data_IF_504535594246
#
_entry.id   IF_504535594246
#
_cell.length_a   1.000
_cell.length_b   1.000
_cell.length_c   1.000
_cell.angle_alpha   90.00
_cell.angle_beta   90.00
_cell.angle_gamma   90.00
#
_symmetry.space_group_name_H-M   'P 1'
#
loop_
_entity.id
_entity.type
_entity.pdbx_description
1 polymer ?
#
# COMPACT_ATOMS: atom_id res chain seq x y z
N UNK A 1 4.86 0.12 -16.25
CA UNK A 1 5.44 -1.02 -15.71
C UNK A 1 4.96 -2.01 -16.05
N UNK A 2 5.58 -3.28 -15.51
CA UNK A 2 5.82 -4.57 -15.72
C UNK A 2 4.69 -4.93 -14.81
N UNK A 3 3.93 -6.49 -15.35
CA UNK A 3 3.34 -7.18 -13.91
C UNK A 3 1.96 -6.94 -13.70
N UNK A 4 1.10 -5.97 -14.57
CA UNK A 4 0.06 -5.24 -14.98
C UNK A 4 -0.98 -4.28 -13.85
N UNK A 5 0.16 -3.24 -13.24
CA UNK A 5 -0.06 -2.42 -12.01
C UNK A 5 -0.54 -1.49 -12.70
N UNK A 6 -1.05 -1.30 -14.48
CA UNK A 6 -0.50 0.09 -15.37
C UNK A 6 -1.69 0.94 -15.66
N UNK A 7 -3.17 0.76 -14.94
CA UNK A 7 -4.05 1.68 -14.79
C UNK A 7 -4.18 2.45 -13.42
N UNK A 8 -3.81 1.71 -12.33
CA UNK A 8 -4.46 1.74 -11.02
C UNK A 8 -3.27 1.31 -10.11
N UNK A 9 -2.94 1.65 -9.37
CA UNK A 9 -2.24 1.12 -8.25
C UNK A 9 -2.74 2.00 -6.70
N UNK A 10 -2.83 1.01 -5.64
CA UNK A 10 -3.11 1.37 -4.61
C UNK A 10 -2.82 0.97 -4.05
N UNK A 11 -1.95 0.76 -2.70
CA UNK A 11 -0.95 0.40 -1.84
C UNK A 11 -0.57 0.83 -0.49
N UNK A 12 -0.16 -0.01 0.63
CA UNK A 12 -0.21 0.75 1.74
C UNK A 12 1.37 -0.47 2.62
N UNK A 13 2.27 0.69 2.85
CA UNK A 13 3.25 -0.38 3.73
C UNK A 13 2.95 0.12 5.20
N UNK A 14 2.81 -0.86 5.76
CA UNK A 14 2.20 -1.03 7.40
C UNK A 14 3.23 -1.73 8.30
N UNK A 15 3.21 -0.81 9.20
CA UNK A 15 4.68 -1.14 10.41
C UNK A 15 3.59 -2.50 11.28
N UNK A 16 3.18 -3.28 10.87
CA UNK A 16 2.76 -4.75 11.60
C UNK A 16 3.31 -5.99 10.45
N UNK A 17 4.09 -6.87 10.95
CA UNK A 17 4.71 -8.02 10.22
C UNK A 17 3.91 -9.26 9.70
N UNK A 18 3.24 -9.78 10.83
CA UNK A 18 2.05 -10.85 10.72
C UNK A 18 0.98 -10.21 10.10
N UNK A 19 0.74 -10.42 8.43
CA UNK A 19 -0.43 -10.50 7.96
C UNK A 19 -1.61 -10.90 8.24
N UNK A 20 -1.43 -11.70 8.65
CA UNK A 20 -3.13 -12.19 10.07
C UNK A 20 -3.71 -11.13 11.26
N UNK A 21 -2.66 -10.34 11.39
CA UNK A 21 -2.60 -9.40 12.28
C UNK A 21 -3.31 -8.39 11.66
N UNK A 22 -2.79 -7.88 10.52
CA UNK A 22 -3.29 -6.85 9.59
C UNK A 22 -4.78 -7.31 9.24
N UNK A 23 -5.20 -8.35 8.58
CA UNK A 23 -6.01 -8.82 8.26
C UNK A 23 -7.14 -9.29 9.10
N UNK A 24 -7.16 -9.19 10.51
CA UNK A 24 -7.85 -9.46 11.90
C UNK A 24 -8.54 -7.37 12.18
N UNK A 25 -7.13 -7.03 12.09
CA UNK A 25 -7.41 -5.50 12.20
C UNK A 25 -8.30 -4.86 11.53
N UNK A 26 -8.70 -5.00 10.00
CA UNK A 26 -9.41 -5.13 9.24
C UNK A 26 -10.83 -5.48 8.83
N UNK A 27 -10.92 -6.42 10.25
CA UNK A 27 -11.89 -7.57 10.56
C UNK A 27 -12.20 -8.40 9.53
N UNK A 28 -11.09 -8.63 8.56
CA UNK A 28 -11.65 -9.42 7.40
C UNK A 28 -11.74 -11.27 8.17
N UNK A 29 -12.82 -11.90 7.52
CA UNK A 29 -13.24 -13.01 8.18
C UNK A 29 -12.54 -13.92 8.49
N UNK A 30 -12.04 -14.85 8.99
CA UNK A 30 -11.05 -15.83 8.85
C UNK A 30 -10.99 -17.07 7.35
N UNK A 31 -12.45 -17.13 7.42
CA UNK A 31 -13.30 -17.94 6.48
C UNK A 31 -13.05 -17.76 5.09
N UNK A 32 -12.63 -16.31 4.61
CA UNK A 32 -12.26 -15.59 3.34
C UNK A 32 -10.87 -15.62 3.13
N UNK A 33 -10.24 -15.69 4.11
CA UNK A 33 -8.75 -15.67 3.62
C UNK A 33 -8.03 -16.85 2.62
N UNK A 34 -7.48 -16.39 1.78
CA UNK A 34 -6.97 -16.95 0.70
C UNK A 34 -5.35 -17.03 1.19
N UNK A 35 -4.90 -17.63 0.95
CA UNK A 35 -3.23 -18.11 0.78
C UNK A 35 -2.69 -18.16 -0.65
N UNK A 36 -2.18 -17.02 -1.46
CA UNK A 36 -1.93 -17.42 -2.70
C UNK A 36 -0.50 -16.40 -3.11
N UNK A 37 -0.02 -16.66 -4.39
CA UNK A 37 1.24 -16.11 -4.92
C UNK A 37 0.54 -14.64 -5.26
N UNK A 38 1.76 -13.75 -6.00
CA UNK A 38 0.94 -12.68 -6.39
C UNK A 38 0.01 -12.97 -7.74
N UNK A 39 0.54 -13.49 -8.36
CA UNK A 39 0.60 -14.09 -10.01
C UNK A 39 -1.59 -14.27 -10.05
N UNK A 40 -1.63 -15.31 -8.57
CA UNK A 40 -3.04 -15.90 -8.67
C UNK A 40 -3.66 -14.64 -7.36
N UNK A 41 -3.39 -13.76 -6.63
CA UNK A 41 -4.07 -12.36 -6.34
C UNK A 41 -4.53 -11.72 -7.62
N UNK A 42 -3.51 -11.34 -8.74
CA UNK A 42 -3.58 -10.06 -9.51
C UNK A 42 -4.84 -10.86 -10.25
N UNK A 43 -5.27 -12.54 -10.49
CA UNK A 43 -6.41 -13.07 -11.07
C UNK A 43 -7.70 -12.07 -10.96
N UNK A 44 -7.33 -11.81 -9.41
CA UNK A 44 -8.75 -11.42 -8.76
C UNK A 44 -8.43 -9.62 -8.69
N UNK A 45 -7.81 -8.34 -9.51
CA UNK A 45 -8.02 -7.32 -9.84
C UNK A 45 -9.01 -7.12 -10.28
N UNK A 46 -9.62 -6.41 -10.67
CA UNK A 46 -10.87 -5.83 -10.52
C UNK A 46 -11.33 -4.17 -10.43
N UNK A 47 -10.53 -3.26 -10.72
CA UNK A 47 -10.29 -1.29 -10.23
C UNK A 47 -11.63 -1.05 -10.15
N UNK A 48 -12.73 -1.62 -10.97
CA UNK A 48 -14.43 -1.01 -11.12
C UNK A 48 -15.62 -1.94 -9.87
N UNK A 49 -14.59 -2.81 -9.74
CA UNK A 49 -15.47 -3.39 -8.25
C UNK A 49 -15.97 -2.88 -7.33
N UNK A 50 -16.86 -2.55 -6.11
CA UNK A 50 -16.86 -2.03 -5.71
C UNK A 50 -16.53 -2.88 -4.05
N UNK A 51 -16.73 -4.16 -4.48
CA UNK A 51 -15.60 -5.21 -3.36
C UNK A 51 -14.29 -4.79 -2.69
N UNK A 52 -14.12 -4.37 -1.69
CA UNK A 52 -12.39 -4.20 -1.17
C UNK A 52 -11.95 -5.43 -1.20
N UNK A 53 -11.24 -5.79 -2.35
CA UNK A 53 -10.13 -7.21 -2.09
C UNK A 53 -8.96 -6.34 -1.94
N UNK A 54 -8.12 -7.09 -1.03
CA UNK A 54 -6.32 -6.71 -1.23
C UNK A 54 -5.71 -8.24 -0.93
N UNK A 55 -4.53 -8.13 -1.25
CA UNK A 55 -3.39 -8.72 -0.79
C UNK A 55 -2.56 -8.57 -0.22
N UNK A 56 -2.68 -9.23 0.80
CA UNK A 56 -1.42 -8.90 2.34
C UNK A 56 -0.33 -9.83 2.17
N UNK A 57 0.97 -9.23 2.06
CA UNK A 57 2.47 -10.01 1.93
C UNK A 57 3.30 -9.68 2.92
N UNK A 58 4.33 -10.27 3.22
CA UNK A 58 5.61 -10.02 4.20
C UNK A 58 6.25 -8.75 3.61
N UNK A 59 6.62 -7.54 3.50
CA UNK A 59 7.56 -7.17 3.04
C UNK A 59 8.86 -7.25 3.62
N UNK A 60 9.37 -7.01 4.81
CA UNK A 60 10.19 -7.03 5.51
C UNK A 60 10.03 -6.87 6.89
N UNK A 61 11.35 -7.56 7.88
CA UNK A 61 10.91 -7.88 9.33
C UNK A 61 10.25 -6.72 9.83
N UNK A 62 9.10 -6.79 10.60
CA UNK A 62 8.35 -5.12 11.21
C UNK A 62 7.78 -5.01 10.32
N UNK A 63 7.40 -5.13 9.06
CA UNK A 63 6.36 -4.29 7.97
C UNK A 63 5.88 -5.62 6.97
N UNK A 64 4.89 -5.23 6.85
CA UNK A 64 3.63 -6.17 5.49
C UNK A 64 3.48 -4.87 4.55
N UNK A 65 3.26 -5.30 3.75
CA UNK A 65 2.37 -5.00 2.26
C UNK A 65 1.06 -5.26 2.19
N UNK A 66 0.05 -4.17 1.98
CA UNK A 66 -1.05 -4.40 1.28
C UNK A 66 -1.70 -3.55 0.02
N UNK A 67 -1.36 -5.21 -0.52
CA UNK A 67 -1.79 -4.07 -2.27
C UNK A 67 -3.50 -4.71 -2.63
N UNK A 68 -4.04 -3.33 -3.00
CA UNK A 68 -5.28 -2.89 -3.39
C UNK A 68 -5.73 -3.92 -4.48
N UNK A 69 -6.57 -4.58 -4.47
CA UNK A 69 -6.75 -5.02 -6.24
C UNK A 69 -8.10 -4.52 -6.42
N UNK A 70 -9.30 -4.29 -5.95
CA UNK A 70 -10.13 -3.86 -5.96
C UNK A 70 -10.65 -2.81 -4.98
N UNK A 71 -12.37 -2.05 -5.05
CA UNK A 71 -13.09 -1.21 -4.36
C UNK A 71 -12.58 0.16 -4.59
N UNK A 72 -13.31 1.08 -4.11
CA UNK A 72 -12.81 2.41 -3.87
C UNK A 72 -12.12 3.15 -3.25
N UNK A 73 -11.81 2.53 -1.83
CA UNK A 73 -11.44 3.25 -0.93
C UNK A 73 -10.31 2.43 -0.55
N UNK A 74 -8.82 2.54 -0.04
CA UNK A 74 -8.00 2.28 0.96
C UNK A 74 -8.46 1.41 2.10
N UNK A 75 -7.76 1.06 2.69
CA UNK A 75 -8.21 0.35 3.77
C UNK A 75 -7.60 1.03 5.06
N UNK A 76 -8.88 1.04 6.48
CA UNK A 76 -8.46 2.41 6.92
C UNK A 76 -6.64 2.08 7.90
N UNK A 77 -6.54 3.01 7.16
CA UNK A 77 -4.95 3.27 7.82
C UNK A 77 -4.91 4.39 9.69
N UNK A 78 -5.71 4.47 10.16
CA UNK A 78 -6.13 4.49 11.00
C UNK A 78 -6.02 3.52 12.15
N UNK A 79 -6.80 2.93 11.74
CA UNK A 79 -6.96 0.98 12.64
C UNK A 79 -5.60 0.30 12.18
N UNK A 80 -4.81 0.37 11.42
CA UNK A 80 -3.61 -0.56 11.05
C UNK A 80 -2.47 0.20 11.98
N UNK A 81 -2.30 1.63 11.62
CA UNK A 81 -1.29 2.58 12.65
C UNK A 81 -1.49 2.33 14.24
N UNK A 82 -2.65 2.22 14.99
CA UNK A 82 -2.67 1.98 16.14
C UNK A 82 -1.69 1.15 16.89
N UNK A 83 -1.21 1.74 17.82
CA UNK A 83 -0.64 0.98 18.71
C UNK A 83 1.02 1.27 18.61
N UNK A 84 1.43 2.33 18.34
CA UNK A 84 2.03 3.20 17.75
C UNK A 84 3.37 2.54 16.80
N UNK A 85 2.04 1.98 15.71
CA UNK A 85 2.50 1.77 14.11
C UNK A 85 2.37 2.75 13.32
N UNK A 86 3.06 2.32 12.29
CA UNK A 86 2.80 3.87 10.46
C UNK A 86 2.35 3.13 10.05
N UNK A 87 1.48 3.85 9.30
CA UNK A 87 0.88 3.24 7.55
C UNK A 87 1.58 4.31 6.49
N UNK A 88 2.37 3.76 5.59
CA UNK A 88 2.07 4.80 4.58
C UNK A 88 1.49 4.20 3.49
N UNK A 89 0.68 4.84 2.51
CA UNK A 89 -0.26 5.25 1.20
C UNK A 89 0.12 5.73 0.39
N UNK A 90 0.00 4.75 -1.05
CA UNK A 90 0.11 5.37 -2.29
C UNK A 90 -1.08 4.89 -3.22
N UNK A 91 -1.72 6.22 -3.84
CA UNK A 91 -2.52 5.82 -4.63
C UNK A 91 -2.85 6.24 -6.12
N UNK A 92 -2.92 5.88 -7.17
CA UNK A 92 -2.13 6.27 -8.36
C UNK A 92 -3.41 5.67 -8.71
N UNK A 93 -4.35 6.56 -10.12
CA UNK A 93 -5.27 5.94 -10.98
C UNK A 93 -4.75 6.97 -12.19
N UNK A 94 -4.38 6.28 -13.74
CA UNK A 94 -4.79 6.55 -14.36
C UNK A 94 -5.43 8.15 -15.41
N UNK A 95 -6.16 7.71 -14.62
CA UNK A 95 -7.49 9.01 -15.16
C UNK A 95 -7.64 9.94 -14.29
N UNK A 96 -7.00 10.19 -13.43
CA UNK A 96 -6.51 11.36 -12.75
C UNK A 96 -5.27 12.27 -13.17
N UNK A 97 -4.77 12.30 -14.25
CA UNK A 97 -3.36 13.22 -14.52
C UNK A 97 -2.58 13.49 -13.08
N UNK A 98 -3.03 12.83 -12.05
CA UNK A 98 -2.36 13.37 -11.08
C UNK A 98 -2.13 12.56 -10.15
N UNK A 99 -1.03 12.16 -8.94
CA UNK A 99 -1.56 10.95 -7.63
C UNK A 99 -1.58 12.10 -6.75
N UNK A 100 -2.13 11.35 -5.68
CA UNK A 100 -2.05 11.41 -4.28
C UNK A 100 -1.06 11.97 -3.95
N UNK A 101 -0.71 12.69 -3.10
CA UNK A 101 0.80 12.86 -2.21
C UNK A 101 0.44 11.92 -1.25
N UNK A 102 1.87 10.73 -1.09
CA UNK A 102 2.34 10.35 -0.54
C UNK A 102 1.94 10.24 1.25
N UNK A 103 0.57 9.54 1.62
CA UNK A 103 -0.17 9.61 3.11
C UNK A 103 1.01 9.15 3.66
N UNK A 104 0.60 9.40 5.37
CA UNK A 104 1.05 9.18 6.34
C UNK A 104 0.27 9.38 7.76
N UNK A 105 0.08 7.81 8.03
CA UNK A 105 -1.03 8.11 9.40
C UNK A 105 0.32 6.81 10.41
N UNK A 106 0.35 7.62 11.55
CA UNK A 106 0.96 7.36 12.83
C UNK A 106 0.00 7.40 14.11
N UNK A 107 -0.18 5.93 14.87
CA UNK A 107 -0.69 5.75 15.90
C UNK A 107 -2.36 6.38 15.84
N UNK A 108 -3.29 5.82 14.72
CA UNK A 108 -4.17 5.83 14.58
C UNK A 108 -4.77 7.60 13.99
N UNK A 109 -3.87 9.02 13.88
CA UNK A 109 -3.67 9.63 13.63
C UNK A 109 -3.31 10.12 11.85
N UNK A 110 -3.94 10.47 11.53
CA UNK A 110 -3.25 10.78 9.77
C UNK A 110 -2.92 11.89 9.91
N UNK A 111 -1.30 11.96 9.97
CA UNK A 111 -0.48 12.88 9.66
C UNK A 111 -0.31 13.84 8.35
N UNK A 112 -1.56 13.38 7.27
CA UNK A 112 -1.46 14.31 6.03
C UNK A 112 -0.35 13.43 5.14
N UNK A 113 0.00 14.21 4.24
CA UNK A 113 1.75 13.94 3.35
C UNK A 113 2.55 13.81 3.98
N UNK A 114 3.18 12.88 3.21
CA UNK A 114 4.80 12.51 4.16
C UNK A 114 5.73 13.43 3.82
N UNK A 115 5.02 14.47 2.73
CA UNK A 115 6.21 15.46 2.71
C UNK A 115 6.57 16.31 4.00
N UNK A 116 5.21 16.56 4.65
CA UNK A 116 5.16 17.34 5.63
C UNK A 116 5.90 17.37 7.10
N UNK A 117 6.40 16.00 7.09
CA UNK A 117 6.97 14.83 8.29
C UNK A 117 7.98 14.96 8.58
N UNK A 118 8.89 16.00 9.30
CA UNK A 118 10.35 16.36 9.12
C UNK A 118 11.35 15.25 9.79
N UNK A 119 10.61 14.12 10.49
CA UNK A 119 11.28 12.91 10.73
C UNK A 119 12.03 12.11 9.20
N UNK A 120 11.19 12.13 8.10
CA UNK A 120 10.88 11.53 6.85
C UNK A 120 11.77 11.94 5.83
N UNK A 121 12.33 13.60 6.12
CA UNK A 121 12.66 14.72 5.28
C UNK A 121 14.13 13.82 4.31
N UNK A 122 14.90 12.99 5.08
CA UNK A 122 16.10 12.29 5.02
C UNK A 122 16.10 11.72 3.00
N UNK A 123 14.98 10.91 3.48
CA UNK A 123 14.65 9.97 2.82
C UNK A 123 13.99 10.66 1.03
N UNK A 124 13.87 11.58 1.21
CA UNK A 124 13.46 12.25 -0.16
C UNK A 124 14.21 13.75 -0.61
N UNK A 125 15.16 14.39 0.40
CA UNK A 125 15.39 15.36 0.65
C UNK A 125 16.29 15.42 -1.44
N UNK A 126 16.87 14.49 -1.18
CA UNK A 126 17.75 14.30 -2.54
C UNK A 126 16.96 14.09 -3.85
N UNK A 127 15.60 14.02 -3.64
CA UNK A 127 14.74 13.28 -5.41
C UNK A 127 14.55 14.79 -5.85
N UNK A 128 15.14 14.76 -7.17
CA UNK A 128 14.14 15.96 -7.89
C UNK A 128 12.62 15.44 -8.22
N UNK A 129 12.47 17.37 -7.42
CA UNK A 129 10.99 17.48 -7.54
C UNK A 129 10.42 18.41 -8.42
N UNK A 130 9.67 18.48 -9.30
CA UNK A 130 9.33 19.12 -10.69
C UNK A 130 7.87 19.07 -10.69
N UNK A 131 6.97 20.20 -10.18
CA UNK A 131 5.38 20.23 -10.47
C UNK A 131 4.93 19.70 -12.13
N UNK A 132 5.84 19.59 -12.81
CA UNK A 132 5.29 18.96 -14.56
C UNK A 132 5.36 17.34 -14.60
N UNK A 133 6.71 16.52 -13.17
CA UNK A 133 6.69 15.40 -13.80
C UNK A 133 5.84 14.57 -14.21
N UNK A 134 5.81 13.42 -14.48
CA UNK A 134 4.63 12.77 -15.09
C UNK A 134 3.86 11.87 -13.82
N UNK A 135 2.70 11.69 -13.61
CA UNK A 135 3.03 11.09 -12.59
C UNK A 135 3.52 9.30 -12.18
N UNK A 136 3.58 9.08 -13.66
CA UNK A 136 4.29 7.51 -13.38
C UNK A 136 5.63 7.65 -12.84
N UNK A 137 6.76 8.70 -13.16
CA UNK A 137 7.60 8.93 -12.38
C UNK A 137 7.33 9.50 -11.16
N UNK A 138 6.30 10.21 -10.94
CA UNK A 138 5.83 10.86 -9.23
C UNK A 138 5.92 9.19 -8.39
N UNK A 139 5.27 8.05 -8.78
CA UNK A 139 4.93 6.93 -8.56
C UNK A 139 6.31 6.21 -8.19
N UNK A 140 6.92 6.03 -9.35
CA UNK A 140 8.42 5.55 -8.88
C UNK A 140 9.26 6.70 -7.86
N UNK A 141 9.11 7.83 -7.50
CA UNK A 141 9.84 8.46 -6.77
C UNK A 141 9.29 7.73 -5.14
N UNK A 142 7.91 8.01 -4.98
CA UNK A 142 7.03 7.64 -3.94
C UNK A 142 7.50 6.16 -3.89
N UNK A 143 7.66 5.18 -4.50
CA UNK A 143 8.27 3.71 -4.06
C UNK A 143 8.74 4.06 -4.00
N UNK A 144 10.27 4.62 -4.07
CA UNK A 144 12.10 4.79 -3.70
C UNK A 144 11.68 5.15 -2.45
N UNK A 145 11.36 6.14 -1.94
CA UNK A 145 11.11 7.04 -0.67
C UNK A 145 10.73 5.62 0.21
N UNK A 146 9.63 5.04 -0.12
CA UNK A 146 8.58 4.10 1.13
C UNK A 146 9.79 2.83 0.84
N UNK A 147 10.35 2.64 -0.06
CA UNK A 147 12.03 1.80 -0.32
C UNK A 147 12.83 1.86 0.52
N UNK A 148 12.99 3.38 0.91
CA UNK A 148 14.40 3.96 1.71
C UNK A 148 13.96 3.44 3.27
N UNK A 149 12.50 4.25 3.66
CA UNK A 149 11.99 4.39 4.75
C UNK A 149 11.80 2.25 5.14
N UNK A 150 11.70 1.85 4.31
CA UNK A 150 11.47 0.22 4.57
C UNK A 150 12.79 -0.80 4.52
N UNK A 151 13.57 -0.08 4.09
CA UNK A 151 14.73 -0.53 3.69
C UNK A 151 14.85 -1.60 2.60
N UNK A 152 13.99 -1.88 2.01
CA UNK A 152 13.10 -2.95 0.78
C UNK A 152 12.23 -2.31 -0.22
N UNK A 153 12.83 -2.62 -1.23
CA UNK A 153 12.39 -2.13 -2.45
C UNK A 153 11.24 -3.03 -3.41
N UNK A 154 10.47 -2.96 -3.48
CA UNK A 154 9.26 -3.98 -4.56
C UNK A 154 10.15 -4.80 -5.84
N UNK A 155 10.40 -5.62 -5.63
CA UNK A 155 11.45 -6.35 -6.66
C UNK A 155 11.25 -8.28 -6.93
N UNK A 156 12.08 -8.71 -7.59
CA UNK A 156 11.42 -10.01 -8.20
C UNK A 156 11.20 -11.05 -7.00
N UNK A 157 11.84 -11.21 -5.89
CA UNK A 157 11.35 -12.06 -4.82
C UNK A 157 9.98 -11.55 -4.22
N UNK A 158 10.08 -10.14 -3.78
CA UNK A 158 8.61 -9.81 -3.59
C UNK A 158 7.42 -10.22 -4.57
N UNK A 159 7.61 -10.36 -5.95
CA UNK A 159 6.71 -10.33 -7.25
C UNK A 159 6.36 -12.02 -6.99
N UNK A 160 7.28 -12.95 -6.18
CA UNK A 160 7.46 -14.32 -6.26
C UNK A 160 6.80 -14.56 -4.61
N UNK A 161 6.25 -13.53 -3.59
CA UNK A 161 6.28 -13.98 -2.58
C UNK A 161 4.52 -14.32 -2.37
N UNK A 162 4.54 -15.06 -1.32
CA UNK A 162 2.96 -15.41 -1.01
C UNK A 162 2.63 -14.31 -0.01
N UNK A 163 1.33 -14.86 0.32
CA UNK A 163 0.42 -13.17 0.86
C UNK A 163 -1.62 -14.05 0.99
N UNK A 164 -2.04 -13.14 2.04
CA UNK A 164 -3.08 -13.44 1.68
C UNK A 164 -4.15 -12.73 1.18
N UNK A 165 -5.08 -13.41 0.04
CA UNK A 165 -6.01 -12.40 -0.51
C UNK A 165 -7.19 -12.56 0.43
N UNK A 166 -7.64 -11.21 0.57
CA UNK A 166 -8.48 -11.12 1.44
C UNK A 166 -9.88 -9.79 1.02
N UNK A 167 -11.08 -10.55 1.59
CA UNK A 167 -12.29 -9.51 1.23
C UNK A 167 -12.56 -8.21 2.27
N UNK A 168 -12.09 -7.30 2.55
CA UNK A 168 -12.76 -6.38 2.92
C UNK A 168 -14.10 -6.45 3.25
N UNK A 169 -14.77 -6.64 4.53
CA UNK A 169 -16.50 -6.00 4.76
C UNK A 169 -16.36 -4.44 4.58
N UNK A 170 -17.45 -4.27 4.04
CA UNK A 170 -18.32 -3.08 3.80
C UNK A 170 -18.27 -2.26 5.41
N UNK A 171 -17.81 -1.25 5.78
CA UNK A 171 -18.16 -0.37 7.24
C UNK A 171 -19.18 0.14 7.15
N UNK A 172 -20.96 -1.23 7.25
CA UNK A 172 -21.94 -0.35 7.36
C UNK A 172 -22.37 0.66 8.24
#
# INVERSE_FOLDING_TARGET
>A
MAHGLHPWFAAQWVGIEDGNEVAQRLRVPVETMETCDFQTAMESYAPTSETLRVWITSHVPGWSHVLVLSGWTMPSAEVLSRGGRRVFEIAYTSGVEEIEPMGYTHDGVSAGDIFQADEYHDYWADLPYDDMMPPADELEQYLVIVGRITERFLDRDWFSAHGLLCTIPDPG
#
